data_IF_895216332496
#
_entry.id   IF_895216332496
#
_cell.length_a   1.000
_cell.length_b   1.000
_cell.length_c   1.000
_cell.angle_alpha   90.00
_cell.angle_beta   90.00
_cell.angle_gamma   90.00
#
_symmetry.space_group_name_H-M   'P 1'
#
loop_
_entity.id
_entity.type
_entity.pdbx_description
1 polymer ?
#
# COMPACT_ATOMS: atom_id res chain seq x y z
N UNK A 1 -15.45 -3.38 15.80
CA UNK A 1 -14.39 -3.17 15.05
C UNK A 1 -14.71 -1.67 15.12
N UNK A 2 -13.60 -0.91 15.18
CA UNK A 2 -13.50 0.63 15.75
C UNK A 2 -13.89 1.02 14.04
N UNK A 3 -14.21 2.17 13.97
CA UNK A 3 -14.58 3.07 13.08
C UNK A 3 -13.02 3.57 12.15
N UNK A 4 -12.89 2.93 11.34
CA UNK A 4 -11.20 3.25 10.62
C UNK A 4 -11.14 5.01 10.69
N UNK A 5 -12.38 5.62 10.18
CA UNK A 5 -12.70 7.20 10.35
C UNK A 5 -11.49 8.04 11.77
N UNK A 6 -12.21 6.97 13.05
CA UNK A 6 -11.55 7.35 14.44
C UNK A 6 -10.32 7.50 14.54
N UNK A 7 -9.46 6.53 13.25
CA UNK A 7 -7.78 6.61 13.42
C UNK A 7 -7.02 7.05 12.71
N UNK A 8 -7.82 8.20 11.87
CA UNK A 8 -7.37 9.09 11.23
C UNK A 8 -6.95 10.80 11.51
N UNK A 9 -5.46 10.77 11.69
CA UNK A 9 -5.34 12.08 12.05
C UNK A 9 -5.64 13.42 11.09
N UNK A 10 -4.95 12.83 9.76
CA UNK A 10 -5.11 14.09 8.87
C UNK A 10 -4.98 13.44 7.24
N UNK A 11 -6.03 14.61 6.26
CA UNK A 11 -6.07 13.97 5.45
C UNK A 11 -5.17 14.48 4.96
N UNK A 12 -4.27 13.60 3.78
CA UNK A 12 -3.00 14.36 3.16
C UNK A 12 -3.60 14.56 1.99
N UNK A 13 -2.94 15.66 1.05
CA UNK A 13 -3.15 15.96 -0.43
C UNK A 13 -2.43 14.98 -1.23
N UNK A 14 -3.45 14.87 -2.02
CA UNK A 14 -3.21 13.61 -2.92
C UNK A 14 -1.78 14.14 -4.00
N UNK A 15 -0.59 13.82 -3.79
CA UNK A 15 0.50 13.80 -5.21
C UNK A 15 1.30 13.00 -5.05
N UNK A 16 1.56 12.51 -6.60
CA UNK A 16 2.70 11.68 -7.54
C UNK A 16 3.37 11.29 -6.13
N UNK A 17 4.05 11.79 -5.42
CA UNK A 17 5.31 11.66 -4.21
C UNK A 17 4.76 12.41 -3.09
N UNK A 18 4.56 11.44 -1.90
CA UNK A 18 4.57 11.85 -0.28
C UNK A 18 5.75 11.24 -0.08
N UNK A 19 6.39 11.92 0.89
CA UNK A 19 7.15 11.68 1.75
C UNK A 19 6.81 11.30 3.49
N UNK A 20 7.42 10.44 4.46
CA UNK A 20 6.93 10.33 5.33
C UNK A 20 6.15 9.47 5.86
N UNK A 21 5.72 8.43 5.29
CA UNK A 21 4.25 8.32 4.93
C UNK A 21 3.76 6.99 6.13
N UNK A 22 4.82 6.67 6.96
CA UNK A 22 4.16 5.89 8.20
C UNK A 22 3.83 6.44 9.58
N UNK A 23 2.18 6.01 9.76
CA UNK A 23 1.39 4.94 9.25
C UNK A 23 0.30 5.92 8.85
N UNK A 24 0.31 5.05 7.67
CA UNK A 24 -0.51 5.92 6.16
C UNK A 24 -2.25 4.96 6.03
N UNK A 25 -3.06 5.31 5.49
CA UNK A 25 -4.43 4.62 4.65
C UNK A 25 -4.28 5.31 3.76
N UNK A 26 -4.35 4.40 2.23
CA UNK A 26 -4.41 4.00 0.92
C UNK A 26 -5.96 4.19 0.55
N UNK A 27 -6.63 4.88 0.10
CA UNK A 27 -8.47 4.46 -0.01
C UNK A 27 -8.69 4.70 -1.31
N UNK A 28 -8.94 3.70 -2.40
CA UNK A 28 -9.14 3.97 -3.31
C UNK A 28 -10.76 3.42 -4.13
N UNK A 29 -11.59 4.08 -4.77
CA UNK A 29 -12.93 3.59 -5.40
C UNK A 29 -12.78 3.74 -7.06
N UNK A 30 -13.64 3.62 -7.30
CA UNK A 30 -13.78 3.62 -9.19
C UNK A 30 -12.82 3.32 -9.77
N UNK A 31 -12.00 2.27 -9.79
CA UNK A 31 -10.93 1.77 -10.22
C UNK A 31 -11.11 1.72 -11.78
N UNK A 32 -10.56 2.62 -12.88
CA UNK A 32 -10.77 2.19 -13.94
C UNK A 32 -10.05 2.02 -15.08
N UNK A 33 -8.74 2.86 -14.35
CA UNK A 33 -7.17 2.52 -15.46
C UNK A 33 -6.43 1.66 -14.41
N UNK A 34 -5.21 1.29 -15.24
CA UNK A 34 -4.08 0.73 -14.66
C UNK A 34 -3.25 1.54 -13.66
N UNK A 35 -2.75 1.11 -12.74
CA UNK A 35 -1.72 1.71 -11.96
C UNK A 35 -0.69 1.19 -11.13
N UNK A 36 0.14 2.03 -10.41
CA UNK A 36 1.17 1.54 -9.57
C UNK A 36 1.75 2.09 -8.86
N UNK A 37 1.87 1.89 -7.43
CA UNK A 37 1.78 2.22 -5.98
C UNK A 37 3.49 1.73 -5.49
N UNK A 38 4.50 2.68 -5.47
CA UNK A 38 5.58 2.40 -5.04
C UNK A 38 5.75 2.79 -3.66
N UNK A 39 6.00 1.65 -2.89
CA UNK A 39 5.59 2.00 -0.79
C UNK A 39 7.32 2.01 -0.62
N UNK A 40 8.07 2.63 0.13
CA UNK A 40 9.33 2.90 0.56
C UNK A 40 10.17 2.53 -0.71
N UNK A 41 10.20 3.37 -1.33
CA UNK A 41 11.19 3.57 -3.30
C UNK A 41 11.77 5.07 -2.36
N UNK A 42 12.66 4.69 -3.45
CA UNK A 42 14.18 6.02 -2.89
C UNK A 42 14.04 6.62 -4.66
N UNK A 43 13.65 8.12 -4.92
CA UNK A 43 13.45 8.72 -6.41
C UNK A 43 12.83 7.90 -7.32
N UNK A 44 11.80 6.88 -7.15
CA UNK A 44 11.06 6.05 -8.01
C UNK A 44 11.61 4.96 -8.24
N UNK A 45 12.82 4.97 -7.72
CA UNK A 45 14.09 3.18 -7.53
C UNK A 45 13.18 2.45 -6.91
N UNK A 46 13.21 0.83 -6.94
CA UNK A 46 13.05 0.27 -6.10
C UNK A 46 11.50 0.36 -5.16
N UNK A 47 11.67 -0.39 -4.05
CA UNK A 47 10.54 -0.40 -2.91
C UNK A 47 9.23 -1.57 -3.09
N UNK A 48 8.67 -1.76 -2.44
CA UNK A 48 7.27 -2.44 -2.66
C UNK A 48 6.37 -1.98 -3.71
N UNK A 49 6.15 -2.70 -4.92
CA UNK A 49 5.47 -2.14 -5.47
C UNK A 49 4.33 -2.75 -6.20
N UNK A 50 3.03 -1.91 -6.15
CA UNK A 50 1.48 -2.32 -6.10
C UNK A 50 1.49 -2.26 -7.65
N UNK A 51 1.10 -3.06 -8.11
CA UNK A 51 0.39 -2.81 -9.74
C UNK A 51 -0.75 -3.26 -10.34
N UNK A 52 -1.39 -2.83 -10.92
CA UNK A 52 -2.91 -3.57 -11.55
C UNK A 52 -2.50 -3.28 -13.14
N UNK A 53 -3.10 -4.22 -13.76
CA UNK A 53 -2.75 -4.41 -15.24
C UNK A 53 -4.45 -4.68 -15.61
N UNK A 54 -5.07 -3.29 -16.22
CA UNK A 54 -6.57 -3.09 -16.16
C UNK A 54 -6.67 -4.04 -17.51
N UNK A 55 -5.88 -4.30 -18.40
CA UNK A 55 -6.02 -5.52 -20.10
C UNK A 55 -6.50 -6.82 -19.52
N UNK A 56 -5.10 -6.68 -18.26
CA UNK A 56 -5.21 -8.31 -18.68
C UNK A 56 -5.76 -8.75 -16.87
N UNK A 57 -6.62 -7.78 -16.36
CA UNK A 57 -7.02 -8.00 -15.60
C UNK A 57 -6.17 -8.99 -14.01
N UNK A 58 -4.90 -8.16 -14.24
CA UNK A 58 -3.95 -8.88 -13.09
C UNK A 58 -3.60 -7.90 -11.98
N UNK A 59 -3.57 -8.12 -11.11
CA UNK A 59 -3.18 -7.25 -10.13
C UNK A 59 -1.89 -7.83 -9.28
N UNK A 60 -0.72 -6.89 -9.27
CA UNK A 60 0.59 -7.69 -8.79
C UNK A 60 0.65 -6.88 -7.52
N UNK A 61 1.57 -7.95 -6.33
CA UNK A 61 2.71 -7.36 -5.66
C UNK A 61 3.94 -7.94 -5.83
N UNK A 62 4.63 -6.88 -5.86
CA UNK A 62 6.67 -7.33 -6.15
C UNK A 62 7.07 -6.46 -5.10
N UNK A 63 7.82 -7.60 -4.20
CA UNK A 63 9.02 -7.27 -3.21
C UNK A 63 10.12 -7.23 -4.05
N UNK A 64 10.66 -7.99 -5.12
CA UNK A 64 11.87 -7.77 -5.51
C UNK A 64 12.86 -6.38 -5.71
N UNK A 65 12.45 -5.26 -5.42
CA UNK A 65 13.22 -4.29 -5.44
C UNK A 65 13.37 -3.92 -4.20
N UNK A 66 12.80 -4.66 -3.16
CA UNK A 66 13.74 -4.35 -1.00
C UNK A 66 14.46 -5.02 -1.47
N UNK A 67 15.94 -3.56 -1.02
CA UNK A 67 17.00 -3.86 -0.25
C UNK A 67 16.81 -5.12 0.81
N UNK A 68 16.60 -6.15 0.75
CA UNK A 68 16.32 -7.07 2.22
C UNK A 68 16.55 -8.76 1.44
N UNK A 69 17.82 -9.36 1.81
CA UNK A 69 17.69 -10.81 1.58
C UNK A 69 16.43 -11.40 2.22
N UNK A 70 15.56 -11.13 2.81
CA UNK A 70 14.41 -12.25 3.51
C UNK A 70 13.26 -12.25 2.04
N UNK A 71 12.95 -11.09 1.58
CA UNK A 71 12.00 -11.12 0.34
C UNK A 71 12.78 -11.91 -0.53
N UNK A 72 13.86 -12.60 -0.35
CA UNK A 72 13.99 -13.77 -1.89
C UNK A 72 14.43 -15.08 -1.11
N UNK A 73 14.12 -15.17 0.21
CA UNK A 73 13.48 -16.79 0.52
C UNK A 73 11.96 -16.63 0.26
N UNK A 74 11.16 -15.72 0.44
CA UNK A 74 9.71 -16.07 0.91
C UNK A 74 9.17 -15.76 -0.43
N UNK A 75 9.71 -15.54 -1.68
CA UNK A 75 9.56 -15.06 -2.79
C UNK A 75 9.32 -13.51 -3.03
N UNK A 76 9.21 -13.33 -3.66
CA UNK A 76 9.71 -11.72 -4.67
C UNK A 76 7.78 -10.96 -4.83
N UNK A 77 7.05 -12.26 -5.93
CA UNK A 77 6.01 -11.82 -6.77
C UNK A 77 4.80 -12.70 -5.76
N UNK A 78 3.28 -11.91 -5.79
CA UNK A 78 2.48 -12.43 -6.04
C UNK A 78 1.28 -11.88 -6.57
N UNK A 79 0.88 -12.63 -7.49
CA UNK A 79 -0.49 -12.06 -8.52
C UNK A 79 -1.93 -12.76 -7.94
N UNK A 80 -2.89 -11.81 -8.30
CA UNK A 80 -4.49 -12.15 -8.38
C UNK A 80 -4.89 -12.36 -10.19
N UNK A 81 -5.61 -13.05 -10.59
CA UNK A 81 -5.57 -13.33 -12.24
C UNK A 81 -6.85 -12.64 -12.39
N UNK A 82 -7.27 -12.85 -13.32
CA UNK A 82 -9.04 -12.30 -13.38
C UNK A 82 -9.55 -11.65 -12.41
N UNK A 83 -9.17 -10.32 -12.34
CA UNK A 83 -9.60 -9.66 -10.68
C UNK A 83 -10.29 -8.29 -11.63
N UNK A 84 -11.32 -8.18 -11.28
CA UNK A 84 -11.88 -6.87 -11.81
C UNK A 84 -11.77 -6.16 -10.75
N UNK A 85 -10.47 -5.41 -10.55
CA UNK A 85 -10.69 -4.30 -9.50
C UNK A 85 -11.49 -3.02 -9.36
N UNK A 86 -11.99 -2.93 -8.29
CA UNK A 86 -13.10 -1.72 -8.07
C UNK A 86 -12.91 -0.74 -6.88
N UNK A 87 -12.05 -1.44 -6.21
CA UNK A 87 -11.70 -0.73 -4.95
C UNK A 87 -10.51 -1.39 -4.48
N UNK A 88 -9.64 -0.18 -3.55
CA UNK A 88 -8.70 -1.33 -2.59
C UNK A 88 -8.08 -0.06 -1.27
N UNK A 89 -8.04 -0.69 -0.32
CA UNK A 89 -7.54 -0.27 0.78
C UNK A 89 -5.93 -0.45 0.83
N UNK A 90 -5.23 0.30 1.45
CA UNK A 90 -3.41 -0.16 1.68
C UNK A 90 -3.53 1.03 3.41
N UNK A 91 -3.08 -0.09 4.24
CA UNK A 91 -2.03 0.54 5.41
C UNK A 91 -0.81 -0.19 5.12
N UNK A 92 -0.09 1.02 5.30
CA UNK A 92 1.08 1.12 5.62
C UNK A 92 1.73 1.39 7.13
N UNK A 93 2.54 0.32 7.58
CA UNK A 93 3.07 0.63 8.90
C UNK A 93 4.44 0.08 9.22
N UNK A 94 5.06 0.55 10.14
CA UNK A 94 6.38 0.39 10.30
C UNK A 94 6.98 -0.75 9.31
N UNK A 95 6.74 -1.84 9.70
CA UNK A 95 7.22 -2.88 9.03
C UNK A 95 6.37 -3.53 7.97
N UNK A 96 4.53 -3.05 8.30
CA UNK A 96 3.50 -3.73 7.65
C UNK A 96 2.91 -3.04 6.64
N UNK A 97 2.63 -4.04 5.89
CA UNK A 97 1.46 -3.39 4.38
C UNK A 97 0.62 -4.19 4.36
N UNK A 98 -0.67 -3.95 4.60
CA UNK A 98 -2.05 -4.98 4.54
C UNK A 98 -2.32 -4.23 3.17
N UNK A 99 -3.28 -5.47 2.35
CA UNK A 99 -3.86 -4.15 1.76
C UNK A 99 -5.55 -5.12 1.43
N UNK A 100 -6.17 -4.65 1.03
CA UNK A 100 -7.72 -4.92 1.34
C UNK A 100 -8.65 -4.74 0.00
N UNK A 101 -9.01 -5.69 -0.78
CA UNK A 101 -9.30 -5.81 -2.18
C UNK A 101 -11.02 -5.74 -2.49
N UNK A 102 -11.28 -4.79 -2.90
CA UNK A 102 -12.72 -4.85 -2.86
C UNK A 102 -13.81 -5.07 -1.80
N UNK A 103 -13.75 -4.11 -0.95
CA UNK A 103 -14.28 -4.63 0.49
C UNK A 103 -13.94 -5.12 1.62
N UNK A 104 -12.37 -5.93 1.48
CA UNK A 104 -12.55 -7.15 2.01
C UNK A 104 -12.75 -8.26 1.37
N UNK A 105 -12.73 -8.32 -0.08
CA UNK A 105 -13.25 -9.50 -0.57
C UNK A 105 -11.24 -10.67 -0.64
N UNK A 106 -10.57 -9.95 -0.87
CA UNK A 106 -9.25 -10.52 -1.01
C UNK A 106 -8.52 -9.56 0.25
N UNK A 107 -7.82 -10.38 0.86
CA UNK A 107 -6.22 -9.19 2.09
C UNK A 107 -5.34 -10.30 1.78
N UNK A 108 -4.11 -9.01 1.69
CA UNK A 108 -2.81 -9.67 1.62
C UNK A 108 -2.13 -8.72 2.70
N UNK A 109 -1.66 -9.51 2.69
CA UNK A 109 -0.28 -8.99 4.35
C UNK A 109 0.81 -9.16 4.24
N UNK A 110 1.66 -7.96 3.54
CA UNK A 110 3.25 -8.17 3.50
C UNK A 110 3.91 -7.67 4.77
N UNK A 111 5.35 -8.49 5.35
CA UNK A 111 5.96 -7.75 5.99
C UNK A 111 7.21 -6.98 5.34
N UNK A 112 7.70 -6.08 5.20
CA UNK A 112 8.39 -5.02 4.72
C UNK A 112 9.95 -5.29 5.71
N UNK A 113 11.02 -5.05 5.40
CA UNK A 113 12.17 -4.52 5.92
C UNK A 113 13.08 -3.42 5.38
N UNK A 114 12.58 -2.27 5.09
CA UNK A 114 13.23 -1.50 4.10
C UNK A 114 14.79 -1.06 4.64
N UNK A 115 15.94 -1.24 4.25
CA UNK A 115 17.24 -1.31 4.70
C UNK A 115 17.48 0.61 4.78
N UNK A 116 16.99 0.95 4.20
CA UNK A 116 16.42 3.01 3.83
C UNK A 116 15.75 3.44 4.98
N UNK A 117 16.11 4.47 5.55
CA UNK A 117 15.23 5.08 6.09
C UNK A 117 14.25 5.95 5.01
N UNK A 118 13.89 5.56 3.74
CA UNK A 118 13.41 6.04 2.92
C UNK A 118 11.82 5.91 3.11
N UNK A 119 11.34 6.50 3.10
CA UNK A 119 9.83 6.45 3.38
C UNK A 119 8.50 7.09 2.26
N UNK A 120 9.51 7.25 1.05
CA UNK A 120 8.16 7.51 0.12
C UNK A 120 7.62 7.09 -0.52
N UNK A 121 6.48 7.41 -1.12
CA UNK A 121 5.52 6.47 -1.41
C UNK A 121 4.98 7.15 -3.09
N UNK A 122 5.35 6.44 -4.07
CA UNK A 122 4.83 7.31 -5.66
C UNK A 122 3.56 6.64 -6.02
N UNK A 123 3.35 7.48 -6.65
CA UNK A 123 1.72 6.57 -7.12
C UNK A 123 1.49 7.39 -8.84
N UNK A 124 1.32 5.92 -9.15
CA UNK A 124 0.96 6.79 -11.04
C UNK A 124 -0.24 5.94 -11.51
N UNK A 125 -0.95 6.59 -12.19
CA UNK A 125 -2.15 5.86 -12.69
C UNK A 125 -3.69 6.21 -12.13
N UNK A 126 -3.50 6.48 -10.74
CA UNK A 126 -4.56 6.64 -10.01
C UNK A 126 -5.25 8.31 -10.27
N UNK A 127 -6.24 8.39 -9.82
CA UNK A 127 -7.24 9.31 -10.13
C UNK A 127 -7.47 9.94 -8.69
N UNK A 128 -7.05 11.24 -8.69
CA UNK A 128 -7.14 12.21 -7.50
C UNK A 128 -8.38 12.23 -6.92
N UNK A 129 -9.63 12.22 -7.83
CA UNK A 129 -11.16 12.41 -7.41
C UNK A 129 -11.23 11.07 -6.68
N UNK A 130 -10.50 9.52 -7.08
CA UNK A 130 -10.98 8.81 -5.95
C UNK A 130 -10.01 8.08 -5.43
N UNK A 131 -9.03 8.93 -5.01
CA UNK A 131 -7.95 8.46 -3.89
C UNK A 131 -7.88 9.46 -3.18
N UNK A 132 -8.02 8.48 -2.38
CA UNK A 132 -7.50 9.68 -0.40
C UNK A 132 -6.61 8.95 0.67
N UNK A 133 -6.02 9.64 0.92
CA UNK A 133 -4.65 9.09 1.58
C UNK A 133 -4.85 10.01 3.08
N UNK A 134 -4.67 9.39 4.06
CA UNK A 134 -5.05 9.97 5.49
C UNK A 134 -3.61 8.98 6.04
N UNK A 135 -2.75 9.72 7.16
CA UNK A 135 -2.23 9.96 8.25
C UNK A 135 -3.13 8.93 9.19
N UNK A 136 -2.39 8.39 10.01
CA UNK A 136 -3.10 7.44 11.08
C UNK A 136 -2.51 7.44 11.95
N UNK A 137 -2.85 7.22 13.70
CA UNK A 137 -2.75 7.32 14.96
C UNK A 137 -1.93 6.39 15.11
N UNK A 138 -0.62 7.09 15.61
CA UNK A 138 0.48 5.42 15.58
C UNK A 138 0.34 5.05 17.16
N UNK A 139 -0.30 5.39 17.99
CA UNK A 139 -0.79 4.71 19.04
C UNK A 139 -1.72 3.88 18.75
N UNK A 140 -2.35 3.68 18.01
CA UNK A 140 -3.43 2.67 17.54
C UNK A 140 -2.80 1.40 16.93
N UNK A 141 -1.63 1.62 16.45
CA UNK A 141 -0.97 0.38 15.71
C UNK A 141 -0.06 -0.42 16.87
N UNK A 142 0.50 0.50 17.16
CA UNK A 142 1.71 0.13 18.32
C UNK A 142 0.80 -0.55 19.51
N UNK A 143 -0.42 -0.07 19.93
CA UNK A 143 -1.27 -0.98 20.65
C UNK A 143 -1.48 -2.11 20.11
N UNK A 144 -2.07 -2.13 18.91
CA UNK A 144 -2.71 -3.52 18.20
C UNK A 144 -1.72 -4.35 18.08
N UNK A 145 -0.54 -3.91 17.50
CA UNK A 145 0.91 -4.61 17.44
C UNK A 145 1.03 -5.66 19.37
N UNK A 146 1.17 -4.89 20.03
CA UNK A 146 1.17 -5.46 21.36
C UNK A 146 0.16 -6.55 22.10
N UNK A 147 -0.95 -6.29 21.68
CA UNK A 147 -1.72 -7.27 22.02
C UNK A 147 -2.29 -8.67 21.14
N UNK A 148 -1.25 -8.45 20.16
CA UNK A 148 -0.87 -9.80 19.24
C UNK A 148 0.10 -10.79 19.62
#
# INVERSE_FOLDING_TARGET
VENISDLRVEKIEFNSLIKNIEPLEIYVENIENSFKIKIYSQEKNGGFIISFDKNKKEFKIDRSKLENEISKEFGHERKISKLDLKSMRIFVDKSTIEIFIDKGEYALTSKVFPKNKEKDLYIEGLDEKNTQIYKLKKSYLDNFSLNM
#
